data_IF_165423217584
#
_entry.id   IF_165423217584
#
_cell.length_a   1.000
_cell.length_b   1.000
_cell.length_c   1.000
_cell.angle_alpha   90.00
_cell.angle_beta   90.00
_cell.angle_gamma   90.00
#
_symmetry.space_group_name_H-M   'P 1'
#
loop_
_entity.id
_entity.type
_entity.pdbx_description
1 polymer ?
#
# COMPACT_ATOMS: atom_id res chain seq x y z
N UNK A 1 -17.93 -19.73 9.58
CA UNK A 1 -16.86 -19.92 9.01
C UNK A 1 -16.94 -19.42 7.49
N UNK A 2 -16.61 -18.04 6.83
CA UNK A 2 -17.31 -17.59 5.81
C UNK A 2 -16.02 -17.44 4.65
N UNK A 3 -14.99 -18.80 4.66
CA UNK A 3 -14.63 -18.38 3.73
C UNK A 3 -14.61 -18.16 1.66
N UNK A 4 -14.71 -16.63 1.86
CA UNK A 4 -14.28 -16.10 1.04
C UNK A 4 -12.98 -16.36 0.46
N UNK A 5 -12.51 -17.44 -0.76
CA UNK A 5 -11.13 -17.18 -1.59
C UNK A 5 -10.86 -16.31 -1.53
N UNK A 6 -9.22 -16.32 -2.20
CA UNK A 6 -8.24 -15.05 -2.04
C UNK A 6 -9.16 -14.43 -3.68
N UNK A 7 -8.66 -13.15 -3.64
CA UNK A 7 -9.06 -12.18 -4.40
C UNK A 7 -8.62 -12.50 -5.78
N UNK A 8 -7.29 -13.05 -6.06
CA UNK A 8 -6.53 -13.95 -6.83
C UNK A 8 -5.81 -15.24 -6.54
N UNK A 9 -6.00 -15.41 -7.44
CA UNK A 9 -4.91 -16.90 -7.55
C UNK A 9 -3.77 -16.85 -8.19
N UNK A 10 -2.97 -17.59 -7.20
CA UNK A 10 -1.15 -17.62 -7.60
C UNK A 10 -1.02 -19.18 -7.65
N UNK A 11 -0.76 -19.67 -8.95
CA UNK A 11 -0.19 -20.50 -9.37
C UNK A 11 1.61 -20.63 -9.22
N UNK A 12 2.64 -21.01 -8.71
CA UNK A 12 3.63 -21.46 -9.09
C UNK A 12 4.04 -22.65 -10.04
N UNK A 13 4.71 -22.35 -11.31
CA UNK A 13 4.73 -23.98 -12.10
C UNK A 13 6.31 -23.63 -12.75
N UNK A 14 6.82 -24.27 -11.82
CA UNK A 14 8.65 -23.91 -11.35
C UNK A 14 9.02 -22.74 -11.85
N UNK A 15 9.86 -22.18 -12.42
CA UNK A 15 9.76 -20.47 -11.91
C UNK A 15 8.96 -19.52 -12.93
N UNK A 16 7.59 -20.60 -13.64
CA UNK A 16 6.46 -19.39 -14.09
C UNK A 16 5.50 -19.07 -12.71
N UNK A 17 5.08 -17.72 -12.47
CA UNK A 17 4.36 -17.45 -11.48
C UNK A 17 3.06 -16.93 -12.44
N UNK A 18 2.02 -17.55 -12.34
CA UNK A 18 0.84 -16.96 -13.13
C UNK A 18 -0.26 -16.62 -12.05
N UNK A 19 -0.59 -15.24 -12.31
CA UNK A 19 -1.75 -14.81 -11.34
C UNK A 19 -3.03 -14.42 -12.26
N UNK A 20 -3.78 -14.86 -11.86
CA UNK A 20 -5.13 -14.58 -12.22
C UNK A 20 -6.54 -14.13 -11.10
N UNK A 21 -6.96 -13.15 -11.73
CA UNK A 21 -7.72 -12.09 -10.92
C UNK A 21 -9.53 -12.85 -10.92
N UNK A 22 -9.59 -13.16 -9.43
CA UNK A 22 -10.77 -13.88 -9.25
C UNK A 22 -11.93 -12.92 -9.90
N UNK A 23 -12.77 -13.05 -10.65
CA UNK A 23 -13.83 -11.76 -10.96
C UNK A 23 -15.20 -12.49 -10.44
N UNK A 24 -15.19 -13.50 -9.57
CA UNK A 24 -16.58 -13.53 -8.55
C UNK A 24 -16.56 -13.25 -7.14
N UNK A 25 -14.98 -12.42 -6.87
CA UNK A 25 -14.86 -12.05 -5.17
C UNK A 25 -15.60 -11.15 -5.13
N UNK A 26 -16.14 -10.84 -4.25
CA UNK A 26 -17.39 -9.72 -3.88
C UNK A 26 -16.35 -8.16 -3.69
N UNK A 27 -15.28 -8.48 -3.19
CA UNK A 27 -13.89 -7.20 -2.93
C UNK A 27 -13.24 -7.02 -4.70
N UNK A 28 -13.69 -8.11 -5.55
CA UNK A 28 -12.32 -8.01 -6.27
C UNK A 28 -13.31 -7.57 -7.77
N UNK A 29 -14.75 -7.89 -7.81
CA UNK A 29 -15.45 -7.65 -9.04
C UNK A 29 -15.63 -6.55 -9.89
N UNK A 30 -15.36 -5.37 -9.20
CA UNK A 30 -15.42 -3.97 -9.48
C UNK A 30 -13.82 -3.46 -10.02
N UNK A 31 -12.82 -4.40 -9.39
CA UNK A 31 -11.07 -4.18 -10.23
C UNK A 31 -11.04 -4.70 -11.21
N UNK A 32 -11.88 -6.06 -10.97
CA UNK A 32 -11.85 -6.82 -12.42
C UNK A 32 -12.45 -6.41 -13.66
N UNK A 33 -13.80 -5.75 -13.57
CA UNK A 33 -14.47 -4.78 -14.72
C UNK A 33 -13.57 -3.91 -15.25
N UNK A 34 -12.81 -3.81 -14.33
CA UNK A 34 -11.67 -2.35 -14.74
C UNK A 34 -10.93 -3.15 -15.46
N UNK A 35 -10.35 -4.31 -15.50
CA UNK A 35 -9.20 -4.91 -16.04
C UNK A 35 -10.00 -5.49 -17.21
N UNK A 36 -11.19 -6.08 -17.17
CA UNK A 36 -11.90 -6.46 -18.43
C UNK A 36 -11.95 -5.39 -19.64
N UNK A 37 -12.47 -3.98 -18.68
CA UNK A 37 -12.67 -2.86 -19.49
C UNK A 37 -11.64 -2.41 -20.32
N UNK A 38 -10.41 -1.94 -19.73
CA UNK A 38 -9.07 -1.90 -20.58
C UNK A 38 -8.64 -2.74 -21.10
N UNK A 39 -8.64 -3.76 -21.06
CA UNK A 39 -8.26 -4.86 -21.88
C UNK A 39 -6.60 -5.07 -21.74
N UNK A 40 -6.20 -5.72 -23.12
CA UNK A 40 -4.90 -6.11 -22.66
C UNK A 40 -4.12 -4.69 -23.33
N UNK A 41 -4.30 -4.11 -24.28
CA UNK A 41 -3.76 -2.84 -24.95
C UNK A 41 -3.63 -1.82 -23.49
N UNK A 42 -4.98 -2.02 -22.32
CA UNK A 42 -4.66 -0.77 -21.56
C UNK A 42 -3.87 -1.58 -20.27
N UNK A 43 -3.58 -2.77 -20.48
CA UNK A 43 -2.88 -3.40 -19.03
C UNK A 43 -1.18 -3.17 -19.85
N UNK A 44 -0.75 -3.11 -20.91
CA UNK A 44 0.52 -3.00 -21.44
C UNK A 44 0.71 -1.79 -21.60
N UNK A 45 -0.15 -0.49 -21.65
CA UNK A 45 -0.25 0.99 -20.95
C UNK A 45 0.32 1.23 -20.02
N UNK A 46 -0.73 0.24 -18.97
CA UNK A 46 -0.60 0.83 -17.53
C UNK A 46 1.13 -0.07 -17.16
N UNK A 47 1.66 -1.02 -17.49
CA UNK A 47 2.69 -1.89 -17.19
C UNK A 47 3.86 -0.56 -18.10
N UNK A 48 4.06 -0.27 -19.20
CA UNK A 48 4.78 0.50 -19.81
C UNK A 48 4.94 2.33 -18.77
N UNK A 49 3.92 2.83 -18.05
CA UNK A 49 3.95 3.31 -17.34
C UNK A 49 4.34 3.51 -15.59
N UNK A 50 4.18 2.17 -15.66
CA UNK A 50 5.20 2.05 -14.16
C UNK A 50 6.83 1.98 -15.21
N UNK A 51 7.24 1.51 -15.75
CA UNK A 51 8.40 0.86 -16.42
C UNK A 51 9.32 2.53 -16.51
N UNK A 52 8.40 3.60 -17.04
CA UNK A 52 8.73 4.48 -17.99
C UNK A 52 9.05 5.66 -16.24
N UNK A 53 8.16 5.22 -14.99
CA UNK A 53 8.04 6.18 -13.70
C UNK A 53 9.40 4.88 -12.97
N UNK A 54 9.88 4.17 -13.68
CA UNK A 54 12.00 3.51 -13.19
C UNK A 54 10.99 2.17 -12.15
N UNK A 55 9.90 1.68 -12.18
CA UNK A 55 9.62 0.68 -11.30
C UNK A 55 10.07 -0.53 -11.84
N UNK A 56 10.71 -1.38 -10.94
CA UNK A 56 11.41 -2.37 -11.49
C UNK A 56 10.32 -3.79 -11.38
N UNK A 57 9.78 -4.09 -12.88
CA UNK A 57 9.00 -5.35 -12.68
C UNK A 57 9.35 -6.64 -12.47
N UNK A 58 8.87 -7.79 -12.42
CA UNK A 58 9.53 -8.82 -12.57
C UNK A 58 9.62 -9.29 -13.98
N UNK A 59 10.75 -10.34 -13.64
CA UNK A 59 11.22 -10.60 -15.31
C UNK A 59 10.32 -11.57 -16.37
N UNK A 60 9.92 -10.81 -17.55
CA UNK A 60 9.26 -11.96 -18.45
C UNK A 60 7.94 -11.69 -18.14
N UNK A 61 7.22 -10.36 -17.42
CA UNK A 61 6.28 -10.01 -16.98
C UNK A 61 5.36 -9.49 -18.43
N UNK A 62 4.72 -10.47 -18.87
CA UNK A 62 3.62 -10.40 -19.92
C UNK A 62 1.62 -10.68 -19.29
N UNK A 63 1.33 -10.40 -20.01
CA UNK A 63 -0.18 -10.25 -19.96
C UNK A 63 -0.65 -11.57 -21.11
N UNK A 64 -1.27 -12.36 -19.97
CA UNK A 64 -1.89 -13.88 -20.80
C UNK A 64 -2.94 -13.84 -21.27
N UNK A 65 -4.13 -13.05 -20.37
CA UNK A 65 -5.64 -12.90 -20.91
C UNK A 65 -5.72 -11.85 -19.98
N UNK A 66 -6.91 -11.39 -21.08
CA UNK A 66 -7.77 -9.62 -20.03
C UNK A 66 -8.98 -10.74 -20.01
N UNK A 67 -9.66 -11.98 -19.90
CA UNK A 67 -10.76 -12.40 -18.82
C UNK A 67 -10.41 -13.83 -19.48
N UNK A 68 -10.51 -14.45 -18.13
CA UNK A 68 -10.12 -13.36 -16.50
C UNK A 68 -8.61 -12.73 -17.47
N UNK A 69 -8.52 -11.59 -16.09
CA UNK A 69 -6.65 -10.88 -16.16
C UNK A 69 -6.05 -12.36 -15.57
N UNK A 70 -5.13 -12.67 -16.57
CA UNK A 70 -4.02 -13.07 -16.34
C UNK A 70 -2.69 -12.72 -16.41
N UNK A 71 -1.74 -12.55 -15.91
CA UNK A 71 -0.02 -12.31 -16.00
C UNK A 71 0.59 -13.20 -15.96
N UNK A 72 1.98 -13.37 -16.15
CA UNK A 72 2.52 -14.58 -16.23
C UNK A 72 3.79 -13.64 -15.62
N UNK A 73 5.02 -14.07 -14.83
CA UNK A 73 6.14 -13.49 -14.99
C UNK A 73 6.47 -14.86 -13.98
N UNK A 74 8.45 -14.58 -14.48
CA UNK A 74 9.44 -15.12 -13.50
C UNK A 74 9.36 -15.34 -12.35
N UNK A 75 8.98 -16.31 -11.16
CA UNK A 75 9.91 -15.88 -10.12
C UNK A 75 10.63 -14.74 -8.97
N UNK A 76 10.64 -13.93 -9.02
CA UNK A 76 11.67 -13.44 -8.14
C UNK A 76 11.99 -13.73 -6.90
N UNK A 77 13.33 -14.65 -7.14
CA UNK A 77 14.11 -14.69 -5.74
C UNK A 77 14.34 -14.05 -5.21
N UNK A 78 13.70 -13.60 -3.70
CA UNK A 78 14.11 -12.45 -3.13
C UNK A 78 13.19 -12.70 -1.60
N UNK A 79 13.40 -12.35 -0.07
CA UNK A 79 12.16 -12.57 0.79
C UNK A 79 11.33 -11.18 0.54
N UNK A 80 10.32 -11.34 0.96
CA UNK A 80 9.46 -9.85 1.09
C UNK A 80 10.12 -9.15 2.05
N UNK A 81 9.55 -7.42 1.08
CA UNK A 81 10.29 -6.10 1.74
C UNK A 81 10.25 -6.55 3.16
N UNK A 82 8.96 -6.47 3.54
CA UNK A 82 8.84 -6.53 4.81
C UNK A 82 9.36 -7.27 6.36
N UNK A 83 9.88 -8.34 5.74
CA UNK A 83 10.94 -8.98 6.62
C UNK A 83 11.93 -8.86 6.69
N UNK A 84 12.53 -7.79 5.80
CA UNK A 84 13.94 -7.31 5.74
C UNK A 84 14.30 -5.88 6.80
N UNK A 85 13.18 -5.56 7.48
CA UNK A 85 12.79 -4.98 7.95
C UNK A 85 13.69 -5.39 9.70
N UNK A 86 13.16 -6.60 10.03
CA UNK A 86 14.22 -7.11 11.06
C UNK A 86 15.37 -7.74 10.95
N UNK A 87 16.14 -7.64 9.56
CA UNK A 87 17.27 -8.61 9.20
C UNK A 87 18.20 -7.06 8.62
N UNK A 88 17.70 -6.51 8.01
CA UNK A 88 18.84 -5.29 7.29
C UNK A 88 17.73 -4.36 7.04
N UNK A 89 17.58 -3.25 8.63
CA UNK A 89 16.65 -1.91 8.28
C UNK A 89 17.31 -1.03 8.03
N UNK A 90 18.28 -0.61 7.27
CA UNK A 90 19.18 0.23 6.35
C UNK A 90 18.57 -0.08 5.31
N UNK A 91 18.57 -0.95 4.34
CA UNK A 91 18.64 -1.77 3.09
C UNK A 91 16.83 -1.00 3.04
N UNK A 92 16.38 -1.49 3.76
CA UNK A 92 14.54 -2.32 4.31
C UNK A 92 14.18 -0.32 4.04
N UNK A 93 14.96 0.78 4.85
CA UNK A 93 14.67 2.34 4.23
C UNK A 93 14.73 2.84 3.10
N UNK A 94 16.35 2.39 2.60
CA UNK A 94 16.30 2.59 0.97
C UNK A 94 15.67 2.04 0.15
N UNK A 95 14.90 0.77 0.03
CA UNK A 95 13.92 0.38 -0.52
C UNK A 95 12.83 0.91 -0.21
N UNK A 96 12.61 1.68 0.81
CA UNK A 96 10.68 2.55 1.00
C UNK A 96 10.98 3.81 0.11
N UNK A 97 12.22 4.28 0.49
CA UNK A 97 12.48 5.92 -0.49
C UNK A 97 12.69 5.41 -1.59
N UNK A 98 12.40 4.38 -2.30
CA UNK A 98 13.21 3.88 -3.85
C UNK A 98 11.13 3.68 -4.45
N UNK A 99 10.84 2.98 -3.34
CA UNK A 99 9.61 3.16 -3.96
C UNK A 99 8.69 4.32 -3.72
N UNK A 100 8.81 5.23 -2.64
CA UNK A 100 8.23 6.38 -2.48
C UNK A 100 8.48 7.61 -3.54
N UNK A 101 9.85 7.03 -4.52
CA UNK A 101 10.27 8.01 -5.53
C UNK A 101 9.41 7.36 -6.54
N UNK A 102 8.64 6.15 -6.85
CA UNK A 102 7.95 6.14 -8.02
C UNK A 102 6.69 6.44 -7.95
N UNK A 103 5.97 6.13 -6.47
CA UNK A 103 4.82 6.94 -5.82
C UNK A 103 4.37 8.10 -6.83
N UNK A 104 5.89 9.05 -6.50
CA UNK A 104 6.09 10.84 -6.68
C UNK A 104 5.92 10.48 -8.26
N UNK A 105 7.18 9.29 -8.85
CA UNK A 105 6.79 9.58 -10.18
C UNK A 105 5.78 9.28 -11.29
N UNK A 106 5.06 8.69 -10.46
CA UNK A 106 3.83 7.95 -11.22
C UNK A 106 2.46 9.14 -10.70
N UNK A 107 2.40 9.93 -9.88
CA UNK A 107 1.45 11.13 -9.87
C UNK A 107 0.93 11.68 -10.83
N UNK A 108 1.20 12.30 -11.93
CA UNK A 108 0.99 12.50 -12.81
C UNK A 108 0.62 11.52 -14.23
N UNK A 109 0.50 10.49 -14.01
CA UNK A 109 0.42 9.22 -15.10
C UNK A 109 -0.94 8.50 -14.60
N UNK A 110 -1.68 7.75 -15.45
CA UNK A 110 -2.38 6.75 -15.59
C UNK A 110 -2.10 5.76 -14.72
N UNK A 111 -1.26 5.81 -13.49
CA UNK A 111 -1.07 4.39 -13.08
C UNK A 111 -0.36 4.78 -12.00
N UNK A 112 -0.87 3.73 -10.96
CA UNK A 112 -0.40 3.43 -9.43
C UNK A 112 0.41 2.20 -9.08
N UNK A 113 1.12 2.36 -7.80
CA UNK A 113 1.39 1.04 -7.05
C UNK A 113 0.47 1.16 -5.87
N UNK A 114 0.59 -0.19 -5.33
CA UNK A 114 -0.44 -0.33 -3.88
C UNK A 114 0.88 -0.25 -3.06
N UNK A 115 0.49 0.40 -1.52
CA UNK A 115 1.57 0.57 -0.57
C UNK A 115 1.53 -0.81 0.35
N UNK A 116 1.30 -1.23 0.10
CA UNK A 116 1.24 -3.14 0.85
C UNK A 116 2.63 -3.35 0.60
N UNK A 117 3.84 -3.37 1.60
CA UNK A 117 4.83 -3.72 1.30
C UNK A 117 4.99 -5.21 1.17
N UNK A 118 4.30 -5.74 1.49
CA UNK A 118 4.20 -7.54 0.74
C UNK A 118 4.22 -7.85 -0.50
N UNK A 119 3.48 -6.73 -1.09
CA UNK A 119 3.86 -6.87 -2.70
C UNK A 119 5.42 -6.58 -3.49
N UNK A 120 6.38 -6.44 -2.56
CA UNK A 120 7.21 -5.89 -3.13
C UNK A 120 8.73 -7.26 -2.30
N UNK A 121 9.75 -7.59 -3.64
CA UNK A 121 10.30 -8.60 -2.65
C UNK A 121 11.73 -7.59 -2.97
N UNK A 122 12.67 -7.51 -2.26
CA UNK A 122 14.38 -7.40 -2.44
C UNK A 122 15.05 -8.83 -3.37
N UNK A 123 15.34 -8.39 -4.22
CA UNK A 123 16.12 -9.29 -5.16
C UNK A 123 17.68 -8.67 -5.69
N UNK A 124 18.65 -8.98 -5.49
CA UNK A 124 19.80 -8.53 -6.03
C UNK A 124 19.84 -7.03 -6.30
N UNK A 125 20.28 -6.80 -4.50
CA UNK A 125 19.88 -4.99 -3.92
C UNK A 125 18.94 -4.66 -4.49
N UNK A 126 17.80 -4.72 -5.59
CA UNK A 126 16.95 -4.25 -5.85
C UNK A 126 15.41 -4.25 -5.52
N UNK A 127 14.59 -3.58 -5.65
CA UNK A 127 13.02 -3.50 -4.93
C UNK A 127 12.54 -4.20 -6.37
N UNK A 128 11.80 -5.14 -6.38
CA UNK A 128 11.07 -5.64 -7.22
C UNK A 128 9.59 -5.62 -6.90
N UNK A 129 8.11 -5.41 -8.01
CA UNK A 129 7.12 -5.01 -7.59
C UNK A 129 6.40 -6.60 -7.71
N UNK A 130 6.58 -7.08 -7.27
CA UNK A 130 6.13 -8.89 -7.57
C UNK A 130 4.30 -8.78 -7.35
N UNK A 131 3.75 -8.16 -7.17
CA UNK A 131 2.09 -8.20 -7.18
C UNK A 131 1.55 -7.18 -7.72
N UNK A 132 1.30 -6.88 -9.26
CA UNK A 132 1.18 -6.33 -10.07
C UNK A 132 -0.48 -5.68 -10.35
N UNK A 133 -1.66 -6.89 -9.64
CA UNK A 133 -2.87 -6.92 -9.71
C UNK A 133 -3.55 -6.88 -8.72
N UNK A 134 -4.80 -6.00 -8.90
CA UNK A 134 -5.12 -5.47 -9.99
C UNK A 134 -4.43 -4.27 -10.54
N UNK A 135 -4.72 -4.18 -12.06
CA UNK A 135 -4.24 -2.69 -12.26
C UNK A 135 -4.75 -1.37 -11.46
N UNK A 136 -3.89 -0.65 -11.15
CA UNK A 136 -4.60 1.11 -10.43
C UNK A 136 -4.17 1.78 -11.36
N UNK A 137 -5.67 2.03 -12.12
CA UNK A 137 -5.11 3.02 -12.89
C UNK A 137 -6.60 4.20 -12.57
N UNK A 138 -5.87 5.71 -12.46
CA UNK A 138 -6.93 6.37 -12.15
C UNK A 138 -8.26 7.25 -12.62
N UNK A 139 -8.30 6.85 -14.51
CA UNK A 139 -9.30 7.28 -15.02
C UNK A 139 -9.88 6.38 -15.24
N UNK A 140 -10.07 5.12 -14.73
CA UNK A 140 -11.19 4.21 -14.51
C UNK A 140 -11.58 3.30 -13.08
N UNK A 141 -11.39 4.84 -12.22
CA UNK A 141 -10.99 4.33 -10.69
C UNK A 141 -12.73 3.89 -10.43
N UNK A 142 -12.70 2.96 -9.26
CA UNK A 142 -14.04 2.57 -9.29
C UNK A 142 -15.07 3.68 -8.45
N UNK A 143 -16.35 3.71 -8.86
CA UNK A 143 -16.85 4.87 -7.57
C UNK A 143 -17.25 4.18 -6.16
N UNK A 144 -17.05 4.77 -4.89
CA UNK A 144 -16.72 3.54 -3.64
C UNK A 144 -18.24 3.89 -3.54
N UNK A 145 -18.89 2.82 -2.71
CA UNK A 145 -20.15 2.68 -2.36
C UNK A 145 -20.87 2.65 -0.87
N UNK A 146 -19.47 2.61 -0.41
CA UNK A 146 -19.28 2.35 1.01
C UNK A 146 -18.22 3.27 1.77
N UNK A 147 -17.86 3.63 3.16
CA UNK A 147 -17.32 3.86 3.64
C UNK A 147 -15.80 2.81 3.68
N UNK A 148 -15.86 2.12 3.69
CA UNK A 148 -14.73 1.11 3.16
C UNK A 148 -13.91 1.36 2.11
N UNK A 149 -15.37 1.49 0.98
CA UNK A 149 -14.58 1.51 -0.48
C UNK A 149 -13.79 2.94 -0.61
N UNK A 150 -14.86 4.24 0.10
CA UNK A 150 -13.90 5.13 0.20
C UNK A 150 -12.50 5.25 0.89
N UNK A 151 -12.57 4.68 1.74
CA UNK A 151 -11.15 4.68 2.64
C UNK A 151 -10.35 3.64 1.65
N UNK A 152 -10.37 2.88 1.06
CA UNK A 152 -9.52 1.72 0.45
C UNK A 152 -9.29 2.04 -0.95
N UNK A 153 -9.95 3.01 -1.73
CA UNK A 153 -10.33 3.73 -3.39
C UNK A 153 -9.37 4.64 -2.61
N UNK A 154 -8.86 5.35 -1.74
CA UNK A 154 -8.33 6.40 -1.62
C UNK A 154 -6.71 5.89 -1.15
N UNK A 155 -6.67 4.84 -0.63
CA UNK A 155 -5.39 4.01 -0.25
C UNK A 155 -4.78 3.52 -1.52
N UNK A 156 -5.90 3.10 -2.68
CA UNK A 156 -5.18 2.52 -4.09
C UNK A 156 -5.08 3.59 -5.17
N UNK A 157 -5.36 4.91 -5.06
CA UNK A 157 -5.63 5.97 -6.15
C UNK A 157 -4.91 7.12 -6.01
N UNK A 158 -4.60 7.71 -4.80
CA UNK A 158 -4.48 8.95 -4.16
C UNK A 158 -2.86 8.97 -3.76
N UNK A 159 -2.35 10.02 -4.15
CA UNK A 159 -0.94 9.78 -3.85
C UNK A 159 -0.45 9.91 -2.60
N UNK A 160 -1.23 10.99 -2.18
CA UNK A 160 -0.15 11.41 -0.88
C UNK A 160 -1.07 9.96 0.62
N UNK A 161 -2.16 9.80 -0.08
CA UNK A 161 -2.43 8.82 1.25
C UNK A 161 -1.82 7.56 1.23
N UNK A 162 -1.14 6.83 -0.55
CA UNK A 162 -0.12 6.05 -0.36
C UNK A 162 0.93 6.50 -0.11
N UNK A 163 1.07 7.35 0.05
CA UNK A 163 2.95 8.04 0.45
C UNK A 163 2.83 7.88 2.31
N UNK A 164 1.64 8.43 2.80
CA UNK A 164 1.46 8.24 4.06
C UNK A 164 1.26 6.86 4.58
N UNK A 165 0.88 5.74 3.59
CA UNK A 165 0.24 4.62 3.90
C UNK A 165 1.73 3.83 4.17
N UNK A 166 2.41 3.94 3.24
CA UNK A 166 3.55 3.45 2.86
C UNK A 166 4.84 3.29 4.00
N UNK A 167 4.63 4.80 4.31
CA UNK A 167 5.86 5.25 5.47
C UNK A 167 5.39 5.05 6.65
N UNK A 168 4.10 5.30 6.74
CA UNK A 168 3.06 4.77 8.08
C UNK A 168 4.02 2.57 8.20
N UNK A 169 3.45 1.94 7.36
CA UNK A 169 3.78 0.82 7.17
C UNK A 169 5.15 0.28 7.94
N UNK A 170 5.97 1.11 6.84
CA UNK A 170 7.78 0.96 7.48
C UNK A 170 7.87 1.56 8.53
N UNK A 171 7.68 2.46 8.88
CA UNK A 171 8.06 3.12 10.22
C UNK A 171 7.48 2.27 12.10
N UNK A 172 6.30 1.48 11.36
CA UNK A 172 5.47 0.64 12.12
C UNK A 172 6.24 -0.88 11.94
N UNK A 173 6.97 -1.36 10.65
CA UNK A 173 7.68 -2.05 10.89
C UNK A 173 8.99 -1.93 11.73
N UNK A 174 9.66 -1.11 11.37
CA UNK A 174 11.25 -1.16 12.05
C UNK A 174 10.69 -0.80 13.53
N UNK A 175 9.85 -0.06 14.20
CA UNK A 175 9.64 -0.24 15.16
C UNK A 175 9.28 -1.65 16.32
N UNK A 176 8.73 -2.59 15.37
CA UNK A 176 8.74 -3.85 15.86
C UNK A 176 10.34 -5.00 15.81
N UNK A 177 11.20 -4.41 15.34
CA UNK A 177 12.36 -4.54 14.55
C UNK A 177 13.56 -4.45 16.26
N UNK A 178 13.89 -5.27 16.74
CA UNK A 178 15.26 -5.78 17.66
C UNK A 178 16.47 -5.57 17.24
N UNK A 179 16.37 -5.02 16.02
CA UNK A 179 17.34 -4.45 15.40
C UNK A 179 18.04 -2.48 15.32
N UNK A 180 18.57 -2.10 15.75
CA UNK A 180 18.92 -0.54 16.02
C UNK A 180 19.09 0.27 14.56
N UNK A 181 17.85 0.66 14.15
CA UNK A 181 18.48 1.49 13.10
C UNK A 181 19.15 2.61 13.66
N UNK A 182 20.19 2.87 12.26
CA UNK A 182 20.76 3.84 12.35
C UNK A 182 19.92 5.44 12.80
N UNK A 183 20.60 6.11 13.91
CA UNK A 183 19.97 7.05 14.16
C UNK A 183 19.65 8.47 12.84
N UNK A 184 20.29 8.43 11.69
CA UNK A 184 19.62 9.46 10.53
C UNK A 184 18.92 8.78 9.32
N UNK A 185 18.50 7.29 9.71
CA UNK A 185 17.81 6.74 8.65
C UNK A 185 16.56 7.14 9.12
N UNK A 186 15.68 7.17 10.64
CA UNK A 186 14.64 7.42 10.77
C UNK A 186 14.21 9.12 10.20
N UNK A 187 15.27 9.82 9.99
CA UNK A 187 14.59 11.41 9.56
C UNK A 187 14.70 11.14 7.65
N UNK A 188 15.54 10.20 7.48
CA UNK A 188 15.45 9.99 5.98
C UNK A 188 13.82 9.41 5.26
N UNK A 189 13.25 8.55 6.30
CA UNK A 189 11.97 8.04 5.93
C UNK A 189 10.81 9.42 6.21
N UNK A 190 11.15 9.82 7.76
CA UNK A 190 10.63 11.20 8.02
C UNK A 190 10.39 12.61 6.73
N UNK A 191 11.41 12.76 6.00
CA UNK A 191 11.87 13.71 4.52
C UNK A 191 10.79 12.78 3.61
N UNK A 192 10.01 11.99 3.41
CA UNK A 192 8.87 11.54 2.48
C UNK A 192 8.01 11.68 2.55
N UNK A 193 7.48 12.34 3.75
CA UNK A 193 5.73 13.05 3.56
C UNK A 193 5.90 14.31 4.48
N UNK A 194 5.30 15.32 3.83
CA UNK A 194 4.83 16.85 4.69
C UNK A 194 4.76 16.45 5.92
N UNK A 195 6.04 17.12 6.85
CA UNK A 195 6.08 17.16 8.18
C UNK A 195 5.10 17.83 8.84
N UNK A 196 4.23 18.82 7.87
CA UNK A 196 3.75 20.17 8.88
C UNK A 196 2.02 19.61 8.57
N UNK A 197 1.35 19.63 10.11
CA UNK A 197 -0.66 19.17 10.13
C UNK A 197 -0.64 20.27 9.03
N UNK A 198 -1.27 19.83 7.72
CA UNK A 198 -1.93 20.31 6.94
C UNK A 198 -3.37 20.63 7.85
N UNK A 199 -4.02 21.48 8.03
CA UNK A 199 -5.12 21.90 9.19
C UNK A 199 -5.88 20.51 8.64
N UNK A 200 -5.82 19.65 9.74
CA UNK A 200 -6.28 18.01 9.80
C UNK A 200 -8.27 18.13 9.16
N UNK A 201 -8.75 19.72 9.69
CA UNK A 201 -10.11 20.05 9.77
C UNK A 201 -10.33 20.06 7.88
N UNK A 202 -9.48 20.31 7.08
CA UNK A 202 -9.85 20.03 5.25
C UNK A 202 -9.77 19.30 5.10
N UNK A 203 -9.17 18.26 5.46
CA UNK A 203 -8.90 16.95 4.62
C UNK A 203 -10.07 15.83 4.58
N UNK A 204 -9.99 15.08 3.69
CA UNK A 204 -11.04 13.94 3.83
C UNK A 204 -10.98 12.77 5.01
N UNK A 205 -11.37 12.34 5.36
CA UNK A 205 -11.15 11.08 6.25
C UNK A 205 -10.12 10.14 5.77
N UNK A 206 -10.03 9.30 4.32
CA UNK A 206 -8.88 8.91 4.36
C UNK A 206 -7.24 9.43 4.60
N UNK A 207 -7.35 11.03 4.07
CA UNK A 207 -6.07 11.41 4.34
C UNK A 207 -5.58 11.67 5.83
N UNK A 208 -7.03 11.83 6.39
CA UNK A 208 -6.51 12.51 7.66
C UNK A 208 -5.84 10.99 9.03
N UNK A 209 -6.51 10.00 8.33
CA UNK A 209 -6.26 8.75 9.01
C UNK A 209 -5.17 8.12 8.48
N UNK A 210 -4.71 8.35 7.30
CA UNK A 210 -3.28 7.42 6.73
C UNK A 210 -2.08 8.69 6.81
N UNK A 211 -2.20 9.73 7.45
CA UNK A 211 -1.40 10.56 7.73
C UNK A 211 -1.16 10.89 9.32
N UNK A 212 -2.26 10.96 10.18
CA UNK A 212 -2.10 10.78 11.36
C UNK A 212 -1.20 9.64 11.77
N UNK A 213 -1.82 7.78 11.16
CA UNK A 213 -0.86 6.94 11.23
C UNK A 213 0.59 6.77 11.42
N UNK A 214 0.99 7.60 9.70
CA UNK A 214 2.48 7.73 9.34
C UNK A 214 3.03 8.65 10.32
N UNK A 215 2.65 9.73 10.76
CA UNK A 215 3.16 10.61 11.77
C UNK A 215 3.64 10.36 12.84
N UNK A 216 2.68 9.09 13.67
CA UNK A 216 2.05 8.84 15.13
C UNK A 216 3.62 7.61 15.26
N UNK A 217 3.73 6.81 14.12
CA UNK A 217 4.84 5.59 13.90
C UNK A 217 6.12 6.73 13.80
N UNK A 218 6.34 7.60 12.46
CA UNK A 218 7.84 8.12 12.65
C UNK A 218 7.78 9.11 13.89
N UNK A 219 6.90 9.44 14.65
CA UNK A 219 7.38 10.13 16.21
C UNK A 219 8.05 8.75 17.12
N UNK A 220 7.32 7.50 17.14
CA UNK A 220 7.66 6.40 17.86
C UNK A 220 8.57 5.79 17.36
N UNK A 221 9.23 6.44 16.05
CA UNK A 221 10.58 5.53 15.55
C UNK A 221 11.91 6.78 16.00
N UNK A 222 11.25 8.37 16.07
CA UNK A 222 11.95 8.98 16.64
C UNK A 222 12.16 9.09 18.67
N UNK A 223 11.38 8.09 19.27
CA UNK A 223 11.73 8.09 20.47
C UNK A 223 10.70 9.59 21.26
N UNK A 224 9.62 9.55 20.24
CA UNK A 224 8.57 10.58 21.30
C UNK A 224 7.32 10.47 21.43
N UNK A 225 6.95 9.00 21.08
CA UNK A 225 5.72 8.29 21.28
C UNK A 225 6.03 7.10 21.84
N UNK A 226 5.63 6.68 22.96
CA UNK A 226 5.49 5.26 23.26
C UNK A 226 5.28 4.23 22.18
N UNK A 227 5.63 3.16 21.94
CA UNK A 227 5.58 2.16 20.72
C UNK A 227 4.33 1.80 21.32
N UNK A 228 3.63 1.59 21.92
CA UNK A 228 2.65 0.62 22.38
C UNK A 228 1.36 1.95 22.17
N UNK A 229 1.41 2.83 22.11
CA UNK A 229 0.71 3.64 21.43
C UNK A 229 0.39 4.00 20.26
N UNK A 230 1.34 3.69 19.50
CA UNK A 230 1.39 3.23 18.30
C UNK A 230 1.11 2.10 17.58
N UNK A 231 0.96 1.21 18.10
CA UNK A 231 0.63 -0.52 18.16
C UNK A 231 -1.50 -0.31 18.41
N UNK A 232 -1.43 0.57 19.12
CA UNK A 232 -2.64 0.91 19.33
C UNK A 232 -3.81 1.21 18.49
N UNK A 233 -3.13 2.59 18.20
CA UNK A 233 -3.70 3.09 17.25
C UNK A 233 -3.28 2.68 15.59
N UNK A 234 -2.55 1.76 14.94
CA UNK A 234 -2.30 1.09 14.39
C UNK A 234 -3.83 -0.11 14.20
N UNK A 235 -4.51 -0.22 15.27
CA UNK A 235 -5.17 -1.54 15.61
C UNK A 235 -6.39 -0.87 15.41
N UNK A 236 -6.96 0.24 16.43
CA UNK A 236 -8.08 1.18 15.64
C UNK A 236 -8.12 1.25 14.25
N UNK A 237 -7.07 1.62 13.65
CA UNK A 237 -6.83 2.30 11.93
C UNK A 237 -7.21 1.19 11.28
N UNK A 238 -6.54 0.06 11.61
CA UNK A 238 -6.62 -1.14 10.73
C UNK A 238 -8.09 -1.67 9.64
N UNK A 239 -7.55 -1.26 8.45
CA UNK A 239 -8.29 -0.97 7.21
C UNK A 239 -9.05 -2.72 6.83
N UNK A 240 -8.45 -3.65 7.57
CA UNK A 240 -8.81 -4.86 7.54
C UNK A 240 -9.83 -5.21 8.36
N UNK A 241 -9.83 -4.32 9.55
CA UNK A 241 -10.52 -4.92 10.83
C UNK A 241 -11.95 -3.35 10.03
N UNK A 242 -11.79 -2.40 9.81
CA UNK A 242 -12.20 -1.58 9.05
C UNK A 242 -13.70 -2.11 8.20
N UNK A 243 -12.98 -3.12 6.98
CA UNK A 243 -13.66 -3.69 6.16
C UNK A 243 -14.82 -4.58 6.99
N UNK A 244 -14.46 -5.23 7.63
CA UNK A 244 -15.14 -6.13 8.54
C UNK A 244 -16.30 -5.19 9.16
N UNK A 245 -16.62 -4.23 9.16
CA UNK A 245 -17.32 -3.57 10.37
C UNK A 245 -18.50 -3.45 9.38
N UNK A 246 -19.65 -3.35 10.17
CA UNK A 246 -20.71 -2.98 9.79
C UNK A 246 -21.19 -1.19 8.96
N UNK A 247 -22.00 -0.60 8.43
CA UNK A 247 -21.24 0.88 7.63
C UNK A 247 -21.72 1.50 9.00
N UNK A 248 -22.58 1.32 10.29
CA UNK A 248 -23.01 2.08 11.21
C UNK A 248 -21.81 2.27 12.07
N UNK A 249 -20.75 1.02 12.35
CA UNK A 249 -19.66 1.23 13.13
C UNK A 249 -18.30 1.53 12.39
N UNK A 250 -18.43 1.59 11.12
CA UNK A 250 -17.63 2.18 10.48
C UNK A 250 -17.65 3.68 11.17
N UNK A 251 -18.78 4.47 10.66
CA UNK A 251 -19.41 5.56 10.87
C UNK A 251 -18.61 6.10 12.41
N UNK A 252 -18.64 5.32 13.25
CA UNK A 252 -18.43 5.62 15.10
C UNK A 252 -17.06 5.40 14.61
N UNK A 253 -16.21 4.26 14.02
CA UNK A 253 -15.02 4.55 13.82
C UNK A 253 -14.02 5.61 13.54
N UNK A 254 -14.68 6.36 12.56
CA UNK A 254 -14.47 7.14 11.77
C UNK A 254 -13.87 8.70 12.59
N UNK A 255 -15.32 8.26 14.00
CA UNK A 255 -15.54 9.95 14.74
C UNK A 255 -14.80 9.32 15.77
N UNK A 256 -14.34 8.16 16.38
CA UNK A 256 -13.22 7.51 17.14
C UNK A 256 -11.84 8.34 16.77
N UNK A 257 -11.59 7.52 15.53
CA UNK A 257 -10.23 8.12 15.06
C UNK A 257 -9.98 9.53 15.07
N UNK A 258 -10.71 10.29 14.24
CA UNK A 258 -11.06 11.53 14.00
C UNK A 258 -10.68 12.42 15.78
N UNK A 259 -11.27 12.00 16.59
CA UNK A 259 -11.45 12.29 17.94
C UNK A 259 -9.75 12.14 18.84
N UNK A 260 -9.29 10.98 18.34
CA UNK A 260 -7.90 9.97 19.23
C UNK A 260 -6.79 11.26 18.40
N UNK A 261 -7.10 11.51 17.15
CA UNK A 261 -6.13 12.45 16.46
C UNK A 261 -5.92 13.53 17.14
N UNK A 262 -7.26 14.17 17.46
CA UNK A 262 -7.13 15.66 18.04
C UNK A 262 -6.71 15.86 19.12
N UNK A 263 -7.08 14.72 20.11
CA UNK A 263 -6.18 14.58 21.56
C UNK A 263 -4.20 14.70 20.89
N UNK A 264 -3.93 13.46 20.04
CA UNK A 264 -2.86 13.32 19.79
C UNK A 264 -1.85 14.82 19.25
N UNK A 265 -2.49 15.75 18.43
CA UNK A 265 -2.28 16.38 17.94
C UNK A 265 -1.75 17.84 19.36
N UNK A 266 -2.90 17.93 19.98
CA UNK A 266 -2.51 18.28 21.98
C UNK A 266 -1.40 17.98 22.68
N UNK A 267 -1.08 16.79 22.35
CA UNK A 267 0.35 16.13 23.37
C UNK A 267 1.98 16.44 22.44
#
# INVERSE_FOLDING_TARGET
MTGQGDFAAHRRDGEDVIKVLNGQHPAGTRFTAVAQHVGASGMNVYLSRLRAAGVTLPPGLSVESARPLAVRHLWVTGPVLLDHAGVDPSRFVDAVIEIAGWVRALDSTDARVDSNLANFCLADDRVVLVDVLPPLIPSVRPEPSNLFDVLFTALCFDTTVILDALIGYAARALLRSDISLAGHRGQDLAHQVPQEFAALVETSFPASWFQARAMLALRGLAGEAEPASVHDFFTLTSVRAFRDLSEAERADRIRQVAQTVKELVLT
#
